data_IF_990898437278
#
_entry.id   IF_990898437278
#
_cell.length_a   1.000
_cell.length_b   1.000
_cell.length_c   1.000
_cell.angle_alpha   90.00
_cell.angle_beta   90.00
_cell.angle_gamma   90.00
#
_symmetry.space_group_name_H-M   'P 1'
#
loop_
_entity.id
_entity.type
_entity.pdbx_description
1 polymer ?
#
# COMPACT_ATOMS: atom_id res chain seq x y z
N UNK A 1 -12.96 -32.92 -14.22
CA UNK A 1 -11.92 -31.40 -13.93
C UNK A 1 -11.51 -31.92 -15.31
N UNK A 2 -10.75 -30.14 -15.66
CA UNK A 2 -9.86 -29.91 -16.95
C UNK A 2 -8.93 -31.19 -17.35
N UNK A 3 -8.29 -31.86 -16.14
CA UNK A 3 -6.73 -32.83 -16.26
C UNK A 3 -8.09 -34.35 -16.57
N UNK A 4 -8.71 -34.61 -15.77
CA UNK A 4 -9.62 -35.92 -15.42
C UNK A 4 -10.41 -35.84 -17.31
N UNK A 5 -10.88 -34.70 -17.65
CA UNK A 5 -11.26 -34.44 -19.57
C UNK A 5 -9.95 -34.74 -20.51
N UNK A 6 -8.97 -33.87 -20.19
CA UNK A 6 -8.20 -34.54 -21.32
C UNK A 6 -7.10 -35.92 -21.13
N UNK A 7 -7.15 -36.87 -20.14
CA UNK A 7 -6.92 -37.93 -19.69
C UNK A 7 -7.81 -39.13 -20.35
N UNK A 8 -9.21 -38.39 -20.34
CA UNK A 8 -10.00 -39.67 -21.11
C UNK A 8 -9.98 -39.28 -22.82
N UNK A 9 -9.41 -38.04 -23.24
CA UNK A 9 -9.24 -37.66 -24.33
C UNK A 9 -7.78 -37.95 -24.86
N UNK A 10 -6.82 -38.60 -24.33
CA UNK A 10 -5.41 -39.24 -24.23
C UNK A 10 -5.01 -37.48 -24.63
N UNK A 11 -5.45 -36.92 -24.11
CA UNK A 11 -4.00 -35.38 -24.52
C UNK A 11 -3.48 -35.07 -23.46
N UNK A 12 -2.37 -34.44 -23.02
CA UNK A 12 -1.52 -33.87 -22.35
C UNK A 12 -1.42 -32.40 -22.08
N UNK A 13 -1.79 -31.98 -21.13
CA UNK A 13 -2.34 -30.91 -20.36
C UNK A 13 -1.18 -30.32 -19.49
N UNK A 14 -0.20 -29.15 -20.28
CA UNK A 14 0.72 -28.86 -19.35
C UNK A 14 0.55 -27.75 -18.44
N UNK A 15 -0.72 -27.15 -18.93
CA UNK A 15 -0.72 -25.56 -17.30
C UNK A 15 -2.01 -25.67 -18.25
N UNK A 16 -2.80 -24.76 -16.88
CA UNK A 16 -4.32 -24.14 -17.25
C UNK A 16 -3.95 -23.14 -16.81
N UNK A 17 -4.01 -21.69 -17.66
CA UNK A 17 -4.37 -20.24 -17.26
C UNK A 17 -5.64 -19.92 -17.05
N UNK A 18 -6.19 -19.98 -16.05
CA UNK A 18 -7.69 -19.11 -15.89
C UNK A 18 -7.71 -17.29 -15.39
N UNK A 19 -7.97 -16.63 -16.46
CA UNK A 19 -8.29 -15.19 -16.54
C UNK A 19 -9.81 -14.87 -16.62
N UNK A 20 -10.17 -14.68 -15.08
CA UNK A 20 -11.31 -14.39 -15.36
C UNK A 20 -12.03 -12.99 -15.82
N UNK A 21 -13.10 -13.44 -16.34
CA UNK A 21 -14.10 -12.35 -17.10
C UNK A 21 -14.63 -12.02 -16.45
N UNK A 22 -14.47 -10.37 -16.27
CA UNK A 22 -15.35 -9.05 -15.47
C UNK A 22 -16.15 -8.46 -16.55
N UNK A 23 -17.32 -8.35 -16.14
CA UNK A 23 -18.33 -7.13 -16.54
C UNK A 23 -17.52 -5.88 -17.08
N UNK A 24 -17.88 -5.51 -17.95
CA UNK A 24 -17.60 -3.95 -17.91
C UNK A 24 -17.64 -2.93 -16.46
N UNK A 25 -18.90 -3.25 -16.38
CA UNK A 25 -19.14 -2.42 -15.23
C UNK A 25 -18.32 -2.83 -13.71
N UNK A 26 -18.02 -4.04 -13.98
CA UNK A 26 -17.05 -4.38 -12.45
C UNK A 26 -16.21 -3.99 -12.51
N UNK A 27 -14.79 -4.04 -14.07
CA UNK A 27 -13.90 -4.05 -14.00
C UNK A 27 -13.66 -2.24 -14.28
N UNK A 28 -14.77 -1.29 -14.18
CA UNK A 28 -14.95 0.04 -13.84
C UNK A 28 -15.14 0.32 -12.82
N UNK A 29 -15.26 -0.34 -12.30
CA UNK A 29 -16.30 -0.13 -10.57
C UNK A 29 -14.30 -0.64 -9.98
N UNK A 30 -13.56 -1.91 -9.79
CA UNK A 30 -12.65 -1.99 -9.67
C UNK A 30 -11.11 -1.41 -9.92
N UNK A 31 -11.23 -0.88 -11.22
CA UNK A 31 -10.42 0.39 -11.52
C UNK A 31 -10.09 1.37 -11.04
N UNK A 32 -11.70 2.28 -10.58
CA UNK A 32 -11.93 3.05 -9.98
C UNK A 32 -11.38 3.30 -8.35
N UNK A 33 -11.83 2.04 -7.78
CA UNK A 33 -11.44 1.52 -6.08
C UNK A 33 -9.62 1.06 -6.58
N UNK A 34 -8.90 0.78 -7.53
CA UNK A 34 -7.63 0.42 -7.35
C UNK A 34 -6.88 1.88 -7.65
N UNK A 35 -7.35 2.77 -8.19
CA UNK A 35 -6.83 3.97 -8.66
C UNK A 35 -7.04 4.89 -7.51
N UNK A 36 -8.25 5.20 -6.96
CA UNK A 36 -8.50 5.43 -5.57
C UNK A 36 -7.02 5.36 -4.18
N UNK A 37 -7.38 3.50 -4.06
CA UNK A 37 -5.98 3.05 -3.92
C UNK A 37 -4.73 3.57 -3.73
N UNK A 38 -4.62 3.84 -5.29
CA UNK A 38 -3.07 4.43 -5.64
C UNK A 38 -2.78 5.50 -5.08
N UNK A 39 -3.80 6.43 -5.19
CA UNK A 39 -3.57 7.75 -4.66
C UNK A 39 -3.39 8.24 -3.34
N UNK A 40 -4.26 7.55 -2.52
CA UNK A 40 -4.21 7.24 -0.94
C UNK A 40 -2.81 7.27 -0.54
N UNK A 41 -2.28 5.73 -1.01
CA UNK A 41 -1.24 5.32 -0.81
C UNK A 41 -0.06 6.69 -1.14
N UNK A 42 0.37 7.33 -2.57
CA UNK A 42 1.53 7.74 -2.42
C UNK A 42 1.04 9.16 -1.95
N UNK A 43 -0.43 9.60 -1.66
CA UNK A 43 -0.55 10.76 -0.35
C UNK A 43 0.00 10.17 0.87
N UNK A 44 -0.26 9.28 1.23
CA UNK A 44 0.30 8.36 2.88
C UNK A 44 1.79 8.82 2.77
N UNK A 45 2.68 8.22 1.57
CA UNK A 45 3.74 8.35 1.58
C UNK A 45 4.99 9.28 1.75
N UNK A 46 4.03 10.65 0.74
CA UNK A 46 4.34 11.72 0.86
C UNK A 46 4.29 12.37 2.51
N UNK A 47 3.31 12.31 2.95
CA UNK A 47 3.10 12.49 4.44
C UNK A 47 4.13 12.06 5.61
N UNK A 48 4.20 10.70 5.09
CA UNK A 48 5.47 10.39 6.17
C UNK A 48 6.45 10.77 5.89
N UNK A 49 6.96 11.07 4.52
CA UNK A 49 8.35 11.38 4.34
C UNK A 49 8.42 12.86 5.27
N UNK A 50 7.85 13.68 4.29
CA UNK A 50 7.47 14.88 5.07
C UNK A 50 7.52 14.77 6.47
N UNK A 51 6.55 14.12 7.34
CA UNK A 51 6.62 13.83 8.52
C UNK A 51 8.19 13.95 9.39
N UNK A 52 8.70 12.53 8.91
CA UNK A 52 10.19 12.31 8.88
C UNK A 52 11.31 13.45 8.74
N UNK A 53 11.36 14.03 8.00
CA UNK A 53 12.14 15.16 7.89
C UNK A 53 12.00 16.62 8.79
N UNK A 54 10.07 16.85 9.02
CA UNK A 54 10.32 17.54 10.21
C UNK A 54 10.51 17.50 11.25
N UNK A 55 10.32 16.15 12.03
CA UNK A 55 11.18 15.60 13.09
C UNK A 55 12.20 15.64 13.00
N UNK A 56 13.36 15.86 12.07
CA UNK A 56 14.31 15.44 12.01
C UNK A 56 15.13 16.80 11.94
N UNK A 57 14.27 17.75 11.50
CA UNK A 57 14.61 19.16 11.11
C UNK A 57 14.49 19.70 12.73
N UNK A 58 13.41 19.70 13.43
CA UNK A 58 13.03 20.49 14.88
C UNK A 58 13.83 19.85 15.39
N UNK A 59 14.35 18.63 15.73
CA UNK A 59 15.01 17.86 16.77
C UNK A 59 16.54 18.41 16.47
N UNK A 60 17.09 18.34 15.38
CA UNK A 60 18.50 19.72 15.30
C UNK A 60 18.77 20.25 15.51
N UNK A 61 17.47 21.39 15.56
CA UNK A 61 17.22 22.59 15.87
C UNK A 61 17.37 22.82 17.67
N UNK A 62 17.36 21.63 18.52
CA UNK A 62 17.57 21.24 20.24
C UNK A 62 16.39 21.20 20.49
N UNK A 63 15.04 20.81 19.96
CA UNK A 63 13.49 20.32 20.30
C UNK A 63 13.91 19.39 20.79
N UNK A 64 13.23 19.42 21.99
CA UNK A 64 12.75 18.10 22.90
C UNK A 64 11.73 17.23 22.53
N UNK A 65 12.21 15.89 22.65
CA UNK A 65 10.74 14.71 22.06
C UNK A 65 9.57 15.39 22.36
N UNK A 66 9.35 16.00 23.45
CA UNK A 66 8.14 16.16 23.92
C UNK A 66 7.60 17.15 23.40
N UNK A 67 8.26 18.24 23.27
CA UNK A 67 7.64 19.69 22.30
C UNK A 67 7.64 19.11 20.80
N UNK A 68 8.43 18.39 20.13
CA UNK A 68 7.77 17.83 18.57
C UNK A 68 6.72 17.22 18.30
N UNK A 69 6.68 16.50 19.40
CA UNK A 69 5.14 15.54 19.51
C UNK A 69 4.12 16.50 20.15
N UNK A 70 4.21 17.36 20.39
CA UNK A 70 2.80 18.79 21.19
C UNK A 70 3.01 19.33 19.58
N UNK A 71 4.02 19.75 18.65
CA UNK A 71 3.72 20.79 17.53
C UNK A 71 3.33 19.71 16.34
N UNK A 72 3.32 18.35 16.21
CA UNK A 72 3.18 17.65 15.33
C UNK A 72 1.86 16.77 15.37
N UNK A 73 1.39 17.16 16.35
CA UNK A 73 0.24 16.10 17.32
C UNK A 73 0.38 14.66 16.96
N UNK A 74 1.66 14.03 17.15
CA UNK A 74 1.81 12.50 17.33
C UNK A 74 2.55 12.39 18.68
N UNK A 75 2.59 11.27 19.21
CA UNK A 75 2.30 10.99 20.34
C UNK A 75 4.00 10.80 20.41
N UNK A 76 4.53 11.08 21.51
CA UNK A 76 6.04 11.19 21.80
C UNK A 76 6.86 9.58 21.65
N UNK A 77 6.16 8.60 21.58
CA UNK A 77 6.53 7.29 21.57
C UNK A 77 6.47 7.20 19.47
N UNK A 78 5.73 7.89 18.95
CA UNK A 78 6.04 8.01 17.69
C UNK A 78 7.00 8.62 17.22
N UNK A 79 7.42 9.74 17.84
CA UNK A 79 8.48 10.44 17.42
C UNK A 79 9.65 9.98 17.93
N UNK A 80 9.81 9.19 19.25
CA UNK A 80 10.67 8.81 19.39
C UNK A 80 11.45 7.55 18.22
N UNK A 81 10.36 6.63 17.68
CA UNK A 81 10.53 5.86 16.88
C UNK A 81 10.76 6.16 15.41
N UNK A 82 10.53 7.19 15.31
CA UNK A 82 11.42 7.49 13.86
C UNK A 82 12.62 8.10 13.92
N UNK A 83 13.53 7.09 14.22
CA UNK A 83 14.96 7.24 14.06
C UNK A 83 15.52 8.63 12.69
N UNK A 84 15.82 9.37 13.22
CA UNK A 84 16.07 10.85 12.24
C UNK A 84 17.78 10.22 11.44
#
# INVERSE_FOLDING_TARGET
MVKDAAATLNVKVNGVKVTPKLSEQDELMLKRMLDAKSAAIKTQEEASMLMRETVRILRNQGLIVRDVAELTRVTPQRISSLKA
#
